data_IF_057075875113
#
_entry.id   IF_057075875113
#
_cell.length_a   1.000
_cell.length_b   1.000
_cell.length_c   1.000
_cell.angle_alpha   90.00
_cell.angle_beta   90.00
_cell.angle_gamma   90.00
#
_symmetry.space_group_name_H-M   'P 1'
#
loop_
_entity.id
_entity.type
_entity.pdbx_description
1 polymer ?
#
# COMPACT_ATOMS: atom_id res chain seq x y z
N UNK A 1 -26.64 8.52 -1.11
CA UNK A 1 -25.64 7.79 -0.18
C UNK A 1 -24.47 8.32 0.41
N UNK A 2 -24.74 8.49 1.51
CA UNK A 2 -24.27 9.00 2.75
C UNK A 2 -22.64 8.71 3.39
N UNK A 3 -22.26 9.05 2.73
CA UNK A 3 -20.69 8.76 3.31
C UNK A 3 -19.77 9.81 4.00
N UNK A 4 -19.71 9.42 5.58
CA UNK A 4 -19.52 9.97 6.30
C UNK A 4 -17.23 10.08 6.62
N UNK A 5 -16.98 11.15 6.76
CA UNK A 5 -15.67 11.12 7.04
C UNK A 5 -15.36 11.62 8.25
N UNK A 6 -14.43 10.57 9.37
CA UNK A 6 -14.38 11.14 10.35
C UNK A 6 -12.77 11.56 10.53
N UNK A 7 -12.73 12.45 11.33
CA UNK A 7 -11.19 13.05 11.35
C UNK A 7 -10.95 14.28 11.01
N UNK A 8 -9.87 14.66 11.49
CA UNK A 8 -8.97 16.22 10.50
C UNK A 8 -8.99 15.73 8.96
N UNK A 9 -9.71 17.04 8.37
CA UNK A 9 -9.88 16.92 6.79
C UNK A 9 -9.00 17.54 6.70
N UNK A 10 -7.78 17.03 6.12
CA UNK A 10 -6.27 17.57 5.15
C UNK A 10 -6.41 17.45 3.93
N UNK A 11 -5.89 18.52 2.93
CA UNK A 11 -6.02 18.09 1.65
C UNK A 11 -5.53 17.06 0.98
N UNK A 12 -4.99 16.27 1.58
CA UNK A 12 -4.25 14.94 0.73
C UNK A 12 -5.66 14.06 1.42
N UNK A 13 -6.65 14.06 2.45
CA UNK A 13 -7.27 13.33 2.71
C UNK A 13 -8.58 13.60 1.92
N UNK A 14 -8.67 14.65 1.13
CA UNK A 14 -9.62 15.08 0.49
C UNK A 14 -9.31 14.61 -1.14
N UNK A 15 -8.30 14.61 -1.32
CA UNK A 15 -7.76 14.13 -2.52
C UNK A 15 -8.09 12.45 -2.57
N UNK A 16 -7.54 11.70 -1.77
CA UNK A 16 -8.15 10.28 -1.88
C UNK A 16 -9.28 10.57 -1.70
N UNK A 17 -10.30 11.25 -0.87
CA UNK A 17 -11.76 10.68 -1.01
C UNK A 17 -11.94 10.89 -2.43
N UNK A 18 -11.67 11.92 -3.17
CA UNK A 18 -12.48 12.18 -4.43
C UNK A 18 -11.83 11.52 -5.54
N UNK A 19 -10.59 10.44 -5.30
CA UNK A 19 -9.68 9.30 -6.29
C UNK A 19 -10.58 8.08 -6.34
N UNK A 20 -11.24 7.61 -4.81
CA UNK A 20 -11.80 6.97 -4.46
C UNK A 20 -13.52 6.84 -5.07
N UNK A 21 -13.84 8.13 -4.53
CA UNK A 21 -15.21 8.65 -5.28
C UNK A 21 -15.20 8.42 -7.05
N UNK A 22 -14.19 8.62 -7.62
CA UNK A 22 -14.29 8.53 -9.01
C UNK A 22 -13.95 7.60 -9.94
N UNK A 23 -13.05 6.58 -8.84
CA UNK A 23 -12.72 5.12 -9.07
C UNK A 23 -13.76 4.31 -9.06
N UNK A 24 -14.45 4.23 -7.91
CA UNK A 24 -15.28 3.67 -7.81
C UNK A 24 -16.73 3.88 -8.27
N UNK A 25 -16.84 4.42 -8.67
CA UNK A 25 -18.07 5.19 -9.87
C UNK A 25 -17.45 4.81 -11.53
N UNK A 26 -16.77 4.53 -11.36
CA UNK A 26 -15.96 3.69 -13.06
C UNK A 26 -16.31 2.22 -12.52
N UNK A 27 -15.49 1.80 -11.21
CA UNK A 27 -16.31 0.44 -11.50
C UNK A 27 -17.61 0.24 -11.27
N UNK A 28 -18.60 0.97 -10.77
CA UNK A 28 -19.83 0.64 -10.87
C UNK A 28 -20.51 0.56 -12.46
N UNK A 29 -20.23 1.37 -13.37
CA UNK A 29 -20.53 1.36 -14.65
C UNK A 29 -19.93 0.53 -15.56
N UNK A 30 -18.76 -0.44 -15.00
CA UNK A 30 -18.41 -1.41 -15.38
C UNK A 30 -19.23 -3.00 -15.04
N UNK A 31 -19.97 -2.73 -14.07
CA UNK A 31 -20.35 -3.94 -13.34
C UNK A 31 -19.43 -5.18 -12.12
N UNK A 32 -17.95 -5.01 -12.37
CA UNK A 32 -16.93 -5.16 -11.72
C UNK A 32 -17.10 -5.37 -10.25
N UNK A 33 -17.72 -4.38 -9.78
CA UNK A 33 -18.26 -4.54 -8.12
C UNK A 33 -18.44 -5.89 -7.47
N UNK A 34 -17.91 -5.72 -6.73
CA UNK A 34 -18.34 -7.35 -5.40
C UNK A 34 -18.09 -8.54 -6.05
N UNK A 35 -17.30 -9.01 -6.97
CA UNK A 35 -17.04 -10.29 -7.14
C UNK A 35 -15.58 -11.29 -6.40
N UNK A 36 -14.81 -9.91 -5.89
CA UNK A 36 -13.71 -10.15 -5.34
C UNK A 36 -13.23 -9.25 -3.57
N UNK A 37 -13.16 -9.68 -2.91
CA UNK A 37 -12.52 -8.52 -1.64
C UNK A 37 -11.10 -8.00 -2.10
N UNK A 38 -11.11 -6.89 -2.46
CA UNK A 38 -9.74 -6.69 -2.16
C UNK A 38 -9.38 -5.41 -0.84
N UNK A 39 -7.95 -5.45 -0.50
CA UNK A 39 -7.26 -5.13 0.37
C UNK A 39 -5.82 -4.48 0.17
N UNK A 40 -5.59 -3.19 0.08
CA UNK A 40 -4.71 -2.63 0.00
C UNK A 40 -4.18 -1.67 1.16
N UNK A 41 -2.48 -1.92 1.89
CA UNK A 41 -2.00 -1.41 2.74
C UNK A 41 -0.94 -0.27 1.50
N UNK A 42 -0.84 1.17 1.84
CA UNK A 42 -0.05 2.16 0.99
C UNK A 42 0.21 2.99 1.72
N UNK A 43 1.54 3.95 1.49
CA UNK A 43 1.75 5.14 1.17
C UNK A 43 1.74 6.04 0.57
N UNK A 44 1.38 7.26 0.26
CA UNK A 44 1.37 8.41 -0.88
C UNK A 44 2.12 9.81 -0.21
N UNK A 45 2.40 10.37 -1.15
CA UNK A 45 3.58 12.04 -1.28
C UNK A 45 2.30 12.63 -0.85
N UNK A 46 2.45 13.53 -0.15
CA UNK A 46 2.18 14.83 0.21
C UNK A 46 3.13 15.96 -0.72
N UNK A 47 1.80 16.30 -0.75
CA UNK A 47 1.96 18.19 -1.56
C UNK A 47 2.78 18.90 -1.51
N UNK A 48 3.70 18.59 0.00
CA UNK A 48 4.69 19.41 1.01
C UNK A 48 5.39 18.61 0.87
N UNK A 49 6.92 19.04 0.89
CA UNK A 49 8.24 18.21 1.23
C UNK A 49 8.11 17.57 2.89
N UNK A 50 8.10 16.32 3.23
CA UNK A 50 8.55 15.51 4.26
C UNK A 50 6.66 15.43 4.80
N UNK A 51 5.82 15.43 4.30
CA UNK A 51 4.82 15.43 4.23
C UNK A 51 4.03 14.05 3.92
N UNK A 52 3.57 13.09 4.04
CA UNK A 52 3.09 11.68 3.90
C UNK A 52 2.15 11.16 3.80
N UNK A 53 1.37 10.40 3.72
CA UNK A 53 -0.18 9.41 4.50
C UNK A 53 0.33 7.90 4.13
N UNK A 54 -0.25 7.34 4.89
CA UNK A 54 -0.15 6.14 4.92
C UNK A 54 -1.24 5.34 5.90
N UNK A 55 -2.28 4.17 5.03
CA UNK A 55 -3.60 3.49 5.58
C UNK A 55 -3.36 2.26 4.88
N UNK A 56 -4.94 1.96 4.93
CA UNK A 56 -5.66 0.85 4.33
C UNK A 56 -6.75 1.29 3.50
N UNK A 57 -6.50 1.13 2.54
CA UNK A 57 -8.04 0.63 1.67
C UNK A 57 -8.75 -0.51 1.44
N UNK A 58 -9.85 -1.28 1.23
CA UNK A 58 -10.84 -2.43 1.24
C UNK A 58 -11.89 -2.37 0.91
N UNK A 59 -12.28 -3.29 0.25
CA UNK A 59 -14.00 -3.57 0.34
C UNK A 59 -14.70 -3.45 1.53
N UNK A 60 -15.76 -3.11 1.64
CA UNK A 60 -16.58 -3.19 2.52
C UNK A 60 -17.72 -3.00 2.27
N UNK A 61 -18.93 -2.90 2.95
CA UNK A 61 -20.17 -3.18 2.75
C UNK A 61 -21.12 -2.11 3.98
N UNK A 62 -22.11 -1.37 3.74
CA UNK A 62 -23.07 -0.44 4.83
C UNK A 62 -24.02 -1.60 5.26
N UNK A 63 -24.70 -1.19 6.30
CA UNK A 63 -25.72 -2.08 6.96
C UNK A 63 -26.84 -2.62 6.03
N UNK A 64 -26.65 -1.53 5.09
CA UNK A 64 -27.63 -2.43 4.14
C UNK A 64 -27.25 -3.51 2.88
N UNK A 65 -26.01 -3.60 2.63
CA UNK A 65 -25.03 -4.49 2.32
C UNK A 65 -24.60 -3.68 0.98
N UNK A 66 -24.80 -2.99 0.66
CA UNK A 66 -23.94 -1.74 -0.47
C UNK A 66 -22.72 -2.06 -0.50
N UNK A 67 -22.07 -2.56 -1.54
CA UNK A 67 -20.69 -2.68 -1.56
C UNK A 67 -20.19 -1.46 -1.61
N UNK A 68 -18.79 -0.14 -1.09
CA UNK A 68 -18.30 0.40 -0.75
C UNK A 68 -16.52 0.56 -0.29
N UNK A 69 -16.16 0.83 -0.97
CA UNK A 69 -14.66 0.84 -0.16
C UNK A 69 -14.66 1.77 1.23
N UNK A 70 -13.87 1.28 2.24
CA UNK A 70 -13.62 1.49 3.08
C UNK A 70 -11.97 2.18 2.97
N UNK A 71 -12.19 3.75 3.62
CA UNK A 71 -10.57 3.70 3.60
C UNK A 71 -10.50 4.28 5.09
N UNK A 72 -9.32 3.99 6.18
CA UNK A 72 -8.20 4.29 7.28
C UNK A 72 -7.21 4.68 6.77
N UNK A 73 -6.93 6.12 7.16
CA UNK A 73 -5.79 6.79 6.67
C UNK A 73 -5.47 7.91 7.57
N UNK A 74 -4.14 7.54 7.60
CA UNK A 74 -3.17 8.57 8.33
C UNK A 74 -2.32 9.70 7.90
N UNK A 75 -2.26 10.99 7.89
CA UNK A 75 -1.19 11.76 7.26
C UNK A 75 -0.51 12.74 8.34
N UNK A 76 0.65 12.83 7.84
CA UNK A 76 1.47 13.92 8.67
C UNK A 76 2.91 14.18 7.98
N UNK A 77 3.54 14.96 9.05
CA UNK A 77 5.44 15.17 8.61
C UNK A 77 6.10 13.88 8.70
N UNK A 78 7.17 13.23 7.87
CA UNK A 78 7.83 12.11 8.63
C UNK A 78 9.12 12.73 8.16
N UNK A 79 10.27 13.35 8.82
CA UNK A 79 11.26 13.88 8.32
C UNK A 79 12.64 12.83 7.92
N UNK A 80 13.00 12.97 6.53
CA UNK A 80 13.62 12.48 6.16
C UNK A 80 13.37 10.99 5.07
N UNK A 81 11.53 10.78 5.41
CA UNK A 81 11.59 9.73 4.29
C UNK A 81 11.71 9.70 3.03
N UNK A 82 12.04 10.90 2.15
CA UNK A 82 12.05 10.79 0.81
C UNK A 82 13.09 10.30 0.50
N UNK A 83 14.27 10.44 1.02
CA UNK A 83 15.89 9.49 1.34
C UNK A 83 15.62 8.45 1.46
N UNK A 84 14.98 7.60 2.22
CA UNK A 84 14.71 6.47 2.70
C UNK A 84 13.21 5.79 2.61
N UNK A 85 12.70 6.45 1.52
CA UNK A 85 11.39 5.42 0.80
C UNK A 85 11.21 4.21 0.67
N UNK A 86 12.39 3.95 0.76
CA UNK A 86 12.73 2.32 0.35
C UNK A 86 12.47 1.24 1.51
N UNK A 87 12.30 1.99 3.30
CA UNK A 87 11.98 1.57 4.51
C UNK A 87 10.99 2.05 4.37
N UNK A 88 9.95 2.49 3.84
CA UNK A 88 8.28 2.99 4.31
C UNK A 88 7.59 1.46 4.79
N UNK A 89 7.74 0.65 3.35
CA UNK A 89 6.84 -0.32 3.66
C UNK A 89 7.26 -0.92 5.23
N UNK A 90 8.33 -1.50 5.70
CA UNK A 90 9.02 -1.88 6.80
C UNK A 90 8.20 -1.09 8.21
N UNK A 91 8.47 0.50 7.75
CA UNK A 91 8.14 1.37 8.60
C UNK A 91 6.97 1.30 8.99
N UNK A 92 5.94 1.30 8.29
CA UNK A 92 4.34 1.58 8.47
C UNK A 92 3.90 -0.11 8.58
N UNK A 93 4.51 -0.95 9.03
CA UNK A 93 4.01 -2.56 8.70
C UNK A 93 3.08 -2.74 10.30
N UNK A 94 3.78 -2.18 10.91
CA UNK A 94 2.94 -2.31 12.73
C UNK A 94 1.87 -1.36 12.80
N UNK A 95 1.51 -0.01 12.14
CA UNK A 95 0.17 0.92 11.53
C UNK A 95 -0.70 -0.03 10.62
N UNK A 96 -0.16 -0.67 9.73
CA UNK A 96 -1.20 -1.28 8.58
C UNK A 96 -1.82 -2.61 9.18
N UNK A 97 -1.10 -3.58 10.46
CA UNK A 97 -1.11 -4.70 11.11
C UNK A 97 -2.92 -3.62 11.98
N UNK A 98 -2.69 -2.57 12.55
CA UNK A 98 -3.07 -2.30 13.84
C UNK A 98 -4.21 -1.48 13.13
N UNK A 99 -4.64 -0.72 11.55
CA UNK A 99 -5.49 -0.28 10.90
C UNK A 99 -6.36 -1.67 9.86
N UNK A 100 -5.75 -2.44 9.99
CA UNK A 100 -6.72 -4.11 9.10
C UNK A 100 -7.18 -4.89 10.33
N UNK A 101 -6.59 -4.76 11.35
CA UNK A 101 -7.41 -5.49 12.76
C UNK A 101 -8.84 -4.69 13.32
N UNK A 102 -8.66 -3.04 13.31
CA UNK A 102 -9.48 -2.78 13.40
C UNK A 102 -10.77 -2.30 12.38
N UNK A 103 -10.38 -2.29 11.34
CA UNK A 103 -11.31 -2.24 9.75
C UNK A 103 -11.62 -3.72 9.89
N UNK A 104 -11.31 -4.51 10.69
CA UNK A 104 -12.27 -6.30 9.98
C UNK A 104 -13.13 -6.34 11.54
N UNK A 105 -13.27 -5.62 12.37
CA UNK A 105 -14.35 -5.71 13.43
C UNK A 105 -15.50 -5.17 13.07
N UNK A 106 -16.74 -5.51 13.76
CA UNK A 106 -17.99 -4.38 13.46
C UNK A 106 -17.65 -3.31 14.82
N UNK A 107 -17.59 -2.66 13.89
CA UNK A 107 -17.80 -1.11 14.88
C UNK A 107 -19.22 -0.28 15.60
N UNK A 108 -18.96 -0.65 16.67
CA UNK A 108 -20.29 -0.39 17.70
C UNK A 108 -20.75 0.70 17.25
N UNK A 109 -19.77 1.97 17.24
CA UNK A 109 -19.99 3.39 16.88
C UNK A 109 -18.98 4.59 16.61
N UNK A 110 -19.08 5.46 15.83
CA UNK A 110 -17.98 6.24 15.91
C UNK A 110 -16.87 6.50 16.80
N UNK A 111 -17.69 6.56 18.47
CA UNK A 111 -16.74 7.47 18.87
C UNK A 111 -15.55 6.60 19.43
N UNK A 112 -16.39 4.91 19.34
CA UNK A 112 -15.04 3.86 19.62
C UNK A 112 -14.05 3.78 18.42
N UNK A 113 -14.45 3.90 17.57
CA UNK A 113 -13.64 4.11 16.06
C UNK A 113 -12.10 5.33 16.35
N UNK A 114 -13.05 6.14 16.76
CA UNK A 114 -12.29 7.75 17.22
C UNK A 114 -11.04 7.16 18.99
N UNK A 115 -11.15 6.95 19.20
CA UNK A 115 -10.96 6.20 20.68
C UNK A 115 -9.98 5.25 20.24
N UNK A 116 -10.12 4.10 19.52
CA UNK A 116 -9.37 3.23 18.89
C UNK A 116 -7.50 3.64 17.93
N UNK A 117 -8.46 4.93 17.04
CA UNK A 117 -7.12 5.61 16.21
C UNK A 117 -6.23 6.52 16.69
N UNK A 118 -6.82 6.92 18.10
CA UNK A 118 -5.70 8.02 18.89
C UNK A 118 -4.98 6.97 19.82
N UNK A 119 -5.13 5.69 19.78
CA UNK A 119 -3.76 4.77 20.34
C UNK A 119 -2.87 4.36 19.22
N UNK A 120 -3.01 4.30 18.51
CA UNK A 120 -2.22 4.59 17.37
C UNK A 120 -0.82 4.78 17.37
N UNK A 121 0.21 3.87 17.85
CA UNK A 121 1.63 4.40 17.74
C UNK A 121 2.44 5.19 16.39
N UNK A 122 2.85 6.56 17.13
CA UNK A 122 3.53 7.03 15.99
C UNK A 122 4.84 6.28 15.48
N UNK A 123 5.08 5.92 14.19
CA UNK A 123 6.45 5.04 13.56
C UNK A 123 7.31 6.03 14.33
N UNK A 124 8.34 5.05 15.07
CA UNK A 124 9.51 6.08 15.64
C UNK A 124 10.53 5.94 13.91
N UNK A 125 11.36 7.35 13.71
CA UNK A 125 11.73 7.62 13.08
C UNK A 125 13.61 6.79 13.09
N UNK A 126 13.74 6.18 13.28
CA UNK A 126 15.00 5.35 13.31
C UNK A 126 15.23 4.82 11.93
N UNK A 127 16.07 5.54 11.47
CA UNK A 127 15.76 5.03 9.87
C UNK A 127 17.58 4.10 9.87
N UNK A 128 18.79 4.36 10.70
CA UNK A 128 19.14 3.65 11.17
C UNK A 128 19.16 2.33 11.60
N UNK A 129 18.16 2.03 12.77
CA UNK A 129 18.00 0.92 13.14
C UNK A 129 17.13 -0.06 11.96
N UNK A 130 15.90 1.08 11.18
CA UNK A 130 15.28 0.44 10.10
C UNK A 130 16.01 0.01 9.04
N UNK A 131 17.34 0.57 8.62
CA UNK A 131 18.01 -0.36 7.78
C UNK A 131 18.73 -1.29 7.96
N UNK A 132 19.27 -2.08 9.32
CA UNK A 132 19.66 -2.33 9.95
C UNK A 132 18.58 -3.60 10.29
N UNK A 133 17.78 -3.44 10.55
CA UNK A 133 16.63 -4.79 10.42
C UNK A 133 16.21 -5.50 9.26
N UNK A 134 16.10 -4.65 8.37
CA UNK A 134 15.52 -5.01 6.65
C UNK A 134 16.83 -5.67 6.23
N UNK A 135 18.11 -5.49 6.57
CA UNK A 135 19.47 -5.81 5.95
C UNK A 135 19.55 -7.68 6.61
N UNK A 136 19.24 -7.68 7.64
CA UNK A 136 19.16 -9.06 8.94
C UNK A 136 18.17 -10.05 8.06
N UNK A 137 16.99 -9.02 7.90
CA UNK A 137 15.65 -9.95 7.60
C UNK A 137 16.59 -10.77 6.26
N UNK A 138 16.82 -9.80 5.59
CA UNK A 138 17.73 -10.87 4.22
C UNK A 138 18.86 -11.77 4.40
N UNK A 139 19.41 -11.49 5.17
CA UNK A 139 20.49 -12.35 5.55
C UNK A 139 19.90 -13.40 5.99
N UNK A 140 18.91 -13.40 6.42
CA UNK A 140 17.76 -14.98 7.05
C UNK A 140 17.24 -15.87 6.27
N UNK A 141 17.12 -15.09 5.01
CA UNK A 141 16.89 -15.41 4.07
C UNK A 141 17.48 -16.34 2.68
N UNK A 142 18.87 -16.16 3.10
CA UNK A 142 19.79 -17.09 2.46
C UNK A 142 20.11 -18.59 2.62
N UNK A 143 19.64 -19.20 3.37
CA UNK A 143 19.49 -20.46 3.60
C UNK A 143 19.34 -21.40 2.22
N UNK A 144 20.97 -21.91 1.68
CA UNK A 144 21.31 -22.72 0.73
C UNK A 144 19.89 -23.83 0.08
N UNK A 145 19.20 -23.09 -0.51
CA UNK A 145 18.35 -24.23 -1.58
C UNK A 145 18.97 -23.61 -3.00
N UNK A 146 20.45 -24.65 -3.34
CA UNK A 146 21.11 -24.43 -4.78
C UNK A 146 19.98 -25.14 -5.85
N UNK A 147 18.73 -24.97 -5.63
CA UNK A 147 18.31 -25.62 -7.04
C UNK A 147 17.05 -24.40 -6.85
N UNK A 148 17.41 -23.72 -7.95
CA UNK A 148 15.79 -23.33 -8.81
C UNK A 148 15.78 -21.62 -8.81
N UNK A 149 16.53 -20.62 -8.32
CA UNK A 149 16.20 -18.99 -7.89
C UNK A 149 17.08 -18.09 -8.78
N UNK A 150 17.21 -18.71 -9.78
CA UNK A 150 18.22 -18.19 -10.49
C UNK A 150 17.25 -16.73 -11.50
N UNK A 151 15.86 -17.73 -11.81
CA UNK A 151 14.38 -16.98 -12.32
C UNK A 151 14.08 -15.85 -11.63
N UNK A 152 13.68 -15.93 -10.14
CA UNK A 152 13.46 -15.04 -9.32
C UNK A 152 14.31 -13.46 -9.43
N UNK A 153 15.43 -13.43 -9.52
CA UNK A 153 16.12 -12.15 -9.24
C UNK A 153 16.05 -11.61 -10.49
N UNK A 154 15.82 -12.62 -11.77
CA UNK A 154 15.91 -11.78 -13.24
C UNK A 154 14.78 -11.20 -14.01
N UNK A 155 13.65 -11.96 -12.65
CA UNK A 155 12.25 -10.79 -12.72
C UNK A 155 12.03 -9.78 -12.35
N UNK A 156 12.81 -9.86 -11.04
CA UNK A 156 12.99 -8.34 -10.15
C UNK A 156 13.51 -7.29 -11.21
N UNK A 157 14.37 -7.56 -11.87
CA UNK A 157 15.59 -6.93 -12.60
C UNK A 157 14.55 -6.40 -13.83
N UNK A 158 14.12 -6.57 -14.26
CA UNK A 158 13.01 -7.12 -15.50
C UNK A 158 11.62 -6.12 -15.07
N UNK A 159 11.29 -5.99 -13.85
CA UNK A 159 10.38 -5.05 -13.11
C UNK A 159 10.74 -4.01 -12.87
N UNK A 160 11.95 -3.33 -12.41
CA UNK A 160 13.04 -2.66 -12.30
C UNK A 160 12.91 -1.72 -13.13
N UNK A 161 13.38 -2.52 -13.86
CA UNK A 161 13.60 -1.95 -15.88
C UNK A 161 12.55 -1.39 -16.20
N UNK A 162 11.19 -2.04 -16.30
CA UNK A 162 10.13 -1.78 -17.07
C UNK A 162 9.25 -0.30 -15.92
N UNK A 163 9.95 -0.20 -14.89
CA UNK A 163 9.36 0.87 -13.85
C UNK A 163 10.30 2.06 -14.37
N UNK A 164 11.49 1.85 -14.71
CA UNK A 164 12.12 3.10 -15.42
C UNK A 164 12.05 3.67 -16.53
N UNK A 165 11.23 2.83 -17.56
CA UNK A 165 10.33 3.62 -18.50
C UNK A 165 8.92 3.45 -18.38
N UNK A 166 8.18 3.78 -17.25
CA UNK A 166 6.57 3.74 -17.05
C UNK A 166 6.65 4.85 -15.86
N UNK A 167 5.42 5.21 -15.85
CA UNK A 167 5.14 6.22 -14.71
C UNK A 167 4.55 5.21 -13.55
N UNK A 168 3.91 4.04 -13.82
CA UNK A 168 3.28 3.46 -13.30
C UNK A 168 4.02 1.57 -13.33
N UNK A 169 3.55 0.97 -12.25
CA UNK A 169 4.21 -0.57 -12.29
C UNK A 169 2.92 -1.04 -11.59
N UNK A 170 2.51 -2.24 -11.82
CA UNK A 170 1.73 -3.29 -11.23
C UNK A 170 2.25 -4.54 -11.26
N UNK A 171 2.44 -5.42 -10.25
CA UNK A 171 3.03 -6.65 -10.72
C UNK A 171 2.60 -7.58 -9.08
N UNK A 172 2.25 -9.08 -9.74
CA UNK A 172 1.59 -9.88 -8.98
C UNK A 172 3.24 -10.31 -8.00
N UNK A 173 3.58 -10.54 -6.61
CA UNK A 173 4.73 -10.53 -6.29
C UNK A 173 4.84 -11.98 -5.22
N UNK A 174 3.87 -12.99 -5.47
CA UNK A 174 3.12 -14.09 -4.79
C UNK A 174 3.95 -15.03 -6.03
N UNK A 175 4.31 -15.01 -7.18
CA UNK A 175 4.88 -15.68 -7.75
C UNK A 175 6.85 -15.77 -7.84
N UNK A 176 7.29 -14.72 -6.73
CA UNK A 176 8.93 -14.54 -6.80
C UNK A 176 9.33 -15.33 -5.88
N UNK A 177 8.65 -15.24 -4.52
CA UNK A 177 9.25 -16.96 -3.73
C UNK A 177 8.62 -17.40 -2.66
N UNK A 178 8.82 -18.01 -1.36
CA UNK A 178 8.52 -18.03 -0.16
C UNK A 178 8.61 -17.19 0.70
N UNK A 179 8.95 -16.12 0.53
CA UNK A 179 9.24 -15.05 1.73
C UNK A 179 8.20 -14.23 1.77
N UNK A 180 7.64 -13.77 3.00
CA UNK A 180 7.07 -12.76 3.24
C UNK A 180 6.68 -11.64 2.11
N UNK A 181 5.52 -11.31 2.33
CA UNK A 181 4.88 -10.25 1.18
C UNK A 181 6.19 -8.97 1.29
N UNK A 182 6.14 -8.20 2.79
CA UNK A 182 6.66 -7.46 3.45
C UNK A 182 8.57 -6.86 2.78
N UNK A 183 8.72 -8.65 3.04
CA UNK A 183 10.26 -8.46 2.86
C UNK A 183 10.73 -8.26 1.46
N UNK A 184 9.95 -9.21 0.77
CA UNK A 184 9.96 -9.37 -0.14
C UNK A 184 9.74 -7.62 -1.88
N UNK A 185 9.02 -7.08 -0.85
CA UNK A 185 8.64 -5.50 -1.45
C UNK A 185 9.65 -4.45 -0.79
N UNK A 186 10.10 -5.07 0.48
CA UNK A 186 11.22 -3.94 1.03
C UNK A 186 12.61 -4.20 0.10
N UNK A 187 12.94 -5.48 -0.17
CA UNK A 187 13.46 -6.25 -1.29
C UNK A 187 13.70 -4.86 -2.64
N UNK A 188 12.21 -5.30 -3.63
CA UNK A 188 12.10 -4.76 -4.30
C UNK A 188 12.04 -2.94 -4.75
N UNK A 189 11.95 -2.43 -3.53
CA UNK A 189 11.81 -0.71 -2.97
C UNK A 189 13.49 -0.86 -3.06
N UNK A 190 14.09 -1.60 -2.82
CA UNK A 190 15.58 -1.08 -2.17
C UNK A 190 16.06 -1.55 -4.00
N UNK A 191 16.16 -2.41 -4.31
CA UNK A 191 16.69 -2.71 -5.79
C UNK A 191 15.75 -1.58 -6.94
N UNK A 192 14.70 -0.93 -6.82
CA UNK A 192 14.27 0.18 -7.65
C UNK A 192 15.06 1.15 -7.15
N UNK A 193 15.19 1.62 -5.54
CA UNK A 193 15.85 2.95 -5.30
C UNK A 193 17.15 3.13 -5.99
N UNK A 194 17.93 2.08 -6.41
CA UNK A 194 19.39 2.12 -6.44
C UNK A 194 19.33 2.73 -8.02
N UNK A 195 18.26 2.59 -8.57
CA UNK A 195 18.45 2.39 -10.33
C UNK A 195 17.20 3.89 -10.39
N UNK A 196 16.48 3.93 -9.43
CA UNK A 196 15.93 5.56 -9.70
C UNK A 196 16.27 6.59 -8.83
N UNK A 197 16.37 7.53 -9.49
CA UNK A 197 16.35 9.11 -8.42
C UNK A 197 15.07 9.87 -8.43
N UNK A 198 13.80 9.02 -8.75
CA UNK A 198 13.01 9.53 -8.57
C UNK A 198 12.05 8.55 -7.04
N UNK A 199 11.66 9.91 -6.21
CA UNK A 199 10.87 9.20 -5.38
C UNK A 199 9.53 8.81 -5.78
N UNK A 200 8.84 7.57 -5.21
CA UNK A 200 7.54 7.19 -6.07
C UNK A 200 6.41 8.02 -5.17
N UNK A 201 5.34 8.35 -6.03
CA UNK A 201 4.38 9.31 -5.55
C UNK A 201 3.49 8.67 -4.48
N UNK A 202 3.31 7.17 -4.96
CA UNK A 202 2.36 6.47 -3.99
C UNK A 202 2.67 4.96 -4.34
N UNK A 203 2.86 3.63 -3.12
CA UNK A 203 3.01 2.78 -3.21
C UNK A 203 2.07 1.69 -2.51
N UNK A 204 1.29 1.16 -3.41
CA UNK A 204 0.51 0.04 -3.12
C UNK A 204 0.61 -1.67 -2.81
N UNK A 205 0.49 -2.01 -1.76
CA UNK A 205 1.09 -3.75 -1.44
C UNK A 205 -0.48 -4.09 -1.07
N UNK A 206 -0.99 -5.10 -1.51
CA UNK A 206 -2.25 -5.93 -2.06
C UNK A 206 -2.70 -6.51 -2.69
N UNK A 207 -4.31 -6.67 -2.49
CA UNK A 207 -4.95 -7.01 -3.73
C UNK A 207 -6.13 -8.51 -2.91
N UNK A 208 -6.11 -9.29 -3.33
CA UNK A 208 -7.03 -10.21 -3.64
C UNK A 208 -6.35 -11.37 -2.48
N UNK A 209 -7.34 -12.04 -1.42
CA UNK A 209 -6.86 -12.73 -0.57
C UNK A 209 -6.15 -13.99 -1.39
N UNK A 210 -6.10 -14.53 -2.73
CA UNK A 210 -5.57 -15.28 -3.22
C UNK A 210 -4.39 -14.94 -3.81
N UNK A 211 -4.25 -13.56 -3.87
CA UNK A 211 -2.49 -12.90 -4.75
C UNK A 211 -2.98 -11.49 -4.27
N UNK A 212 -1.12 -11.74 -3.97
CA UNK A 212 -0.62 -10.30 -3.58
C UNK A 212 -0.21 -9.34 -4.81
N UNK A 213 -0.08 -7.98 -4.61
CA UNK A 213 0.11 -7.43 -5.61
C UNK A 213 1.22 -6.04 -5.04
N UNK A 214 2.11 -5.82 -5.87
CA UNK A 214 2.37 -4.48 -5.30
C UNK A 214 2.32 -3.24 -6.40
N UNK A 215 1.95 -2.04 -6.29
CA UNK A 215 1.68 -1.63 -7.28
C UNK A 215 2.48 0.18 -7.01
N UNK A 216 3.32 0.55 -7.70
CA UNK A 216 4.33 1.85 -7.59
C UNK A 216 4.03 2.81 -9.10
N UNK A 217 3.33 4.13 -8.27
CA UNK A 217 3.44 5.34 -8.71
C UNK A 217 4.31 6.10 -9.10
N UNK A 218 4.74 6.77 -9.68
CA UNK A 218 5.99 7.60 -10.26
C UNK A 218 5.19 9.21 -10.57
N UNK A 219 3.63 8.96 -10.98
CA UNK A 219 3.22 10.44 -11.27
C UNK A 219 1.72 10.23 -10.48
N UNK A 220 1.26 11.04 -10.37
CA UNK A 220 -0.45 12.01 -9.47
C UNK A 220 -0.96 10.99 -9.47
N UNK A 221 -1.73 9.90 -8.98
CA UNK A 221 -2.67 8.75 -9.05
C UNK A 221 -4.17 9.69 -9.95
N UNK A 222 -5.04 8.90 -10.48
CA UNK A 222 -5.69 8.96 -11.44
C UNK A 222 -6.91 8.33 -10.86
N UNK A 223 -8.26 8.06 -11.45
CA UNK A 223 -9.42 7.07 -11.35
C UNK A 223 -9.60 6.12 -12.09
N UNK A 224 -8.09 5.74 -12.93
CA UNK A 224 -8.22 4.59 -13.44
C UNK A 224 -7.33 3.92 -12.59
N UNK A 225 -6.57 4.27 -12.31
CA UNK A 225 -5.40 3.91 -11.28
C UNK A 225 -6.13 2.68 -10.06
N UNK A 226 -7.46 3.39 -9.85
CA UNK A 226 -8.16 3.29 -8.94
C UNK A 226 -9.01 2.05 -9.19
N UNK A 227 -9.01 2.01 -10.75
CA UNK A 227 -9.90 0.91 -11.15
C UNK A 227 -9.25 -0.09 -11.45
N UNK A 228 -8.06 -0.08 -12.05
CA UNK A 228 -6.56 -1.29 -12.09
C UNK A 228 -6.87 -2.06 -10.81
N UNK A 229 -6.08 -0.94 -9.65
CA UNK A 229 -6.24 -1.77 -8.02
C UNK A 229 -7.33 -2.53 -8.00
N UNK A 230 -8.76 -2.36 -8.00
CA UNK A 230 -9.94 -2.63 -7.42
C UNK A 230 -10.23 -3.66 -8.62
N UNK A 231 -9.67 -4.03 -9.85
CA UNK A 231 -9.78 -5.25 -10.82
C UNK A 231 -8.91 -6.29 -10.90
N UNK A 232 -7.91 -6.08 -9.98
CA UNK A 232 -6.88 -7.48 -9.86
C UNK A 232 -7.69 -8.52 -9.56
N UNK A 233 -7.43 -9.91 -10.33
CA UNK A 233 -8.12 -11.17 -9.98
C UNK A 233 -6.62 -12.13 -10.18
N UNK A 234 -6.72 -13.50 -9.73
CA UNK A 234 -6.01 -14.36 -9.94
C UNK A 234 -6.13 -15.18 -11.02
N UNK A 235 -4.80 -15.24 -11.90
CA UNK A 235 -4.52 -14.99 -13.25
C UNK A 235 -5.47 -16.58 -13.32
#
# INVERSE_FOLDING_TARGET
>A
MDYFQIGHVAPLSHAFSAWIESGYQRLLAKNVVGRKLHSWRFWARGIRKGHIACGVGRDSSDSAGRPYPLLIMGTGTLPGWEENWDLLTLLFEGIWIQIEYLASRPLANLNELESQISRFDRPIEDWSALAVRDLRAQGSGHGHDQNGHTSTWGDIQRAAEALLTSSEFLVSIDSFCNADASSLVGFLNRALKSRMDIVPNAVFVGGIPEQTYLAIFTRSLNSNDFERLWSVSSE
#
